data_IF_844423387623
#
_entry.id   IF_844423387623
#
_cell.length_a   1.000
_cell.length_b   1.000
_cell.length_c   1.000
_cell.angle_alpha   90.00
_cell.angle_beta   90.00
_cell.angle_gamma   90.00
#
_symmetry.space_group_name_H-M   'P 1'
#
loop_
_entity.id
_entity.type
_entity.pdbx_description
1 polymer ?
#
# COMPACT_ATOMS: atom_id res chain seq x y z
N UNK A 1 -9.17 -4.96 20.31
CA UNK A 1 -7.81 -4.41 20.78
C UNK A 1 -6.96 -3.53 19.69
N UNK A 2 -6.58 -2.15 19.30
CA UNK A 2 -5.89 -1.55 18.52
C UNK A 2 -4.65 -2.02 18.22
N UNK A 3 -4.35 -2.46 17.15
CA UNK A 3 -3.06 -3.20 17.33
C UNK A 3 -1.96 -2.25 16.72
N UNK A 4 -2.62 -0.85 15.51
CA UNK A 4 -1.80 -0.42 14.90
C UNK A 4 -2.80 0.93 15.00
N UNK A 5 -2.18 2.43 14.99
CA UNK A 5 -2.44 3.56 15.41
C UNK A 5 -2.39 4.53 13.96
N UNK A 6 -3.38 5.15 13.87
CA UNK A 6 -3.18 6.28 12.53
C UNK A 6 -1.50 6.78 12.24
N UNK A 7 -0.81 7.13 12.71
CA UNK A 7 1.00 7.04 13.15
C UNK A 7 1.60 6.03 12.32
N UNK A 8 1.37 4.87 13.13
CA UNK A 8 2.45 3.89 12.97
C UNK A 8 1.82 3.42 11.47
N UNK A 9 0.26 3.58 11.05
CA UNK A 9 -0.16 2.96 10.17
C UNK A 9 0.71 3.62 8.76
N UNK A 10 0.41 4.81 8.65
CA UNK A 10 1.25 5.90 7.86
C UNK A 10 2.77 5.82 7.56
N UNK A 11 3.77 5.39 8.68
CA UNK A 11 4.41 4.78 8.69
C UNK A 11 5.48 3.67 7.91
N UNK A 12 4.23 2.83 8.39
CA UNK A 12 4.40 1.36 7.67
C UNK A 12 4.37 1.51 6.28
N UNK A 13 3.62 2.38 5.82
CA UNK A 13 3.21 2.70 4.34
C UNK A 13 3.84 3.52 3.60
N UNK A 14 4.48 4.45 4.31
CA UNK A 14 5.59 4.84 3.61
C UNK A 14 6.91 4.40 3.53
N UNK A 15 7.17 2.94 4.14
CA UNK A 15 7.97 2.10 3.91
C UNK A 15 7.96 0.86 3.10
N UNK A 16 6.63 0.57 3.30
CA UNK A 16 6.17 -0.46 2.15
C UNK A 16 6.09 0.22 0.41
N UNK A 17 5.91 1.16 0.53
CA UNK A 17 5.82 1.85 -0.54
C UNK A 17 7.09 2.18 -1.58
N UNK A 18 8.06 2.57 -0.44
CA UNK A 18 9.58 2.16 -0.48
C UNK A 18 9.66 1.46 -1.14
N UNK A 19 9.29 0.12 -0.52
CA UNK A 19 10.03 -1.32 -0.61
C UNK A 19 9.55 -1.76 -2.08
N UNK A 20 8.20 -1.12 -2.22
CA UNK A 20 7.37 -1.63 -3.57
C UNK A 20 8.18 -1.16 -4.48
N UNK A 21 8.63 0.33 -4.44
CA UNK A 21 9.26 0.68 -5.72
C UNK A 21 10.93 0.08 -5.51
N UNK A 22 11.49 0.05 -5.20
CA UNK A 22 13.06 -1.06 -5.02
C UNK A 22 12.94 -2.55 -5.09
N UNK A 23 11.52 -3.24 -4.73
CA UNK A 23 11.36 -4.46 -4.98
C UNK A 23 11.68 -5.13 -6.46
N UNK A 24 11.49 -4.38 -7.75
CA UNK A 24 11.82 -4.82 -9.00
C UNK A 24 13.52 -4.76 -8.86
N UNK A 25 13.87 -4.08 -8.95
CA UNK A 25 15.75 -3.72 -8.65
C UNK A 25 16.40 -4.89 -7.72
N UNK A 26 16.14 -4.83 -6.29
CA UNK A 26 16.13 -5.88 -5.20
C UNK A 26 16.05 -6.94 -5.77
N UNK A 27 14.93 -7.27 -6.25
CA UNK A 27 14.90 -8.91 -6.60
C UNK A 27 15.05 -9.57 -8.00
N UNK A 28 15.59 -8.29 -9.08
CA UNK A 28 15.85 -8.66 -10.29
C UNK A 28 14.47 -8.91 -11.18
N UNK A 29 13.52 -8.58 -11.19
CA UNK A 29 12.78 -8.03 -12.16
C UNK A 29 12.52 -6.94 -12.93
N UNK A 30 13.27 -6.15 -12.75
CA UNK A 30 13.06 -4.53 -13.05
C UNK A 30 13.91 -4.57 -14.63
N UNK A 31 12.50 -4.91 -15.65
CA UNK A 31 12.38 -5.10 -16.84
C UNK A 31 11.94 -4.14 -17.82
N UNK A 32 10.76 -3.25 -17.28
CA UNK A 32 10.17 -2.54 -17.70
C UNK A 32 8.72 -3.01 -18.09
N UNK A 33 8.51 -4.20 -17.77
CA UNK A 33 7.15 -5.17 -18.59
C UNK A 33 5.76 -4.57 -17.05
N UNK A 34 5.32 -5.41 -17.17
CA UNK A 34 4.32 -5.15 -15.85
C UNK A 34 4.67 -5.45 -14.41
N UNK A 35 5.15 -6.81 -14.51
CA UNK A 35 6.32 -7.27 -13.02
C UNK A 35 6.96 -6.03 -12.47
N UNK A 36 7.27 -4.99 -13.58
CA UNK A 36 8.52 -3.81 -13.12
C UNK A 36 7.31 -2.98 -12.99
N UNK A 37 6.61 -2.24 -13.52
CA UNK A 37 5.92 -1.09 -13.72
C UNK A 37 4.93 -1.30 -12.28
N UNK A 38 4.14 -2.44 -12.21
CA UNK A 38 2.44 -2.42 -11.11
C UNK A 38 3.53 -1.76 -9.70
N UNK A 39 4.13 -2.49 -9.23
CA UNK A 39 4.56 -2.30 -7.46
C UNK A 39 5.33 -0.98 -7.35
N UNK A 40 6.01 -0.37 -8.37
CA UNK A 40 6.48 0.92 -8.86
C UNK A 40 5.42 1.77 -8.28
N UNK A 41 4.15 1.99 -9.66
CA UNK A 41 2.63 2.61 -9.79
C UNK A 41 2.16 2.63 -8.45
N UNK A 42 1.94 1.34 -7.65
CA UNK A 42 1.41 1.36 -6.67
C UNK A 42 2.34 2.04 -5.48
N UNK A 43 3.36 1.83 -5.22
CA UNK A 43 4.66 1.98 -4.48
C UNK A 43 4.33 4.04 -4.11
N UNK A 44 4.38 4.57 -5.69
CA UNK A 44 4.41 5.91 -5.55
C UNK A 44 2.82 6.01 -5.14
N UNK A 45 1.64 5.38 -5.32
CA UNK A 45 -0.03 5.73 -5.22
C UNK A 45 0.58 5.84 -3.52
N UNK A 46 0.97 4.53 -3.40
CA UNK A 46 0.72 4.41 -1.36
C UNK A 46 1.10 5.68 -1.09
N UNK A 47 2.78 6.47 -1.37
CA UNK A 47 2.93 6.98 -0.83
C UNK A 47 2.46 8.36 -0.73
N UNK A 48 2.15 9.07 -1.97
CA UNK A 48 1.00 10.26 -2.22
C UNK A 48 0.06 10.17 -1.72
N UNK A 49 -0.50 9.00 -1.61
CA UNK A 49 -1.87 8.57 -0.48
C UNK A 49 -1.95 9.54 1.22
N UNK A 50 -0.49 8.53 1.38
CA UNK A 50 -0.15 8.63 2.82
C UNK A 50 0.44 9.81 3.46
N UNK A 51 0.93 10.81 2.60
CA UNK A 51 1.48 12.13 2.61
C UNK A 51 -0.09 13.16 3.05
N UNK A 52 -1.19 12.62 1.70
CA UNK A 52 -2.38 13.27 1.47
C UNK A 52 -3.47 12.75 3.01
N UNK A 53 -3.44 12.00 3.74
CA UNK A 53 -4.27 11.57 4.64
C UNK A 53 -3.89 11.76 6.15
N UNK A 54 -5.30 11.94 6.32
CA UNK A 54 -5.12 12.84 7.90
C UNK A 54 -4.81 11.79 8.91
N UNK A 55 -3.23 11.56 9.30
CA UNK A 55 -3.11 11.19 10.50
C UNK A 55 -2.22 11.86 11.10
N UNK A 56 -1.37 11.37 12.25
CA UNK A 56 -0.22 12.12 13.41
C UNK A 56 1.26 12.49 12.42
N UNK A 57 1.06 12.28 11.66
CA UNK A 57 2.10 12.49 10.71
C UNK A 57 2.22 12.96 9.36
N UNK A 58 1.02 13.32 9.36
CA UNK A 58 0.19 13.83 7.87
C UNK A 58 1.28 15.20 7.28
N UNK A 59 1.57 15.05 6.18
CA UNK A 59 2.30 16.42 5.54
C UNK A 59 0.93 17.02 4.90
N UNK A 60 -0.30 16.76 4.43
CA UNK A 60 -1.12 17.89 3.82
C UNK A 60 -2.35 17.81 5.00
N UNK A 61 -2.96 15.97 5.18
CA UNK A 61 -4.23 15.79 5.51
C UNK A 61 -5.25 16.03 5.06
N UNK A 62 -5.76 15.87 3.92
CA UNK A 62 -6.99 15.92 2.87
C UNK A 62 -7.93 14.73 2.96
N UNK A 63 -7.10 13.38 2.97
CA UNK A 63 -7.86 12.17 2.89
C UNK A 63 -8.24 11.20 4.15
N UNK A 64 -9.57 11.05 4.35
CA UNK A 64 -9.67 10.49 5.90
C UNK A 64 -9.46 9.15 5.77
N UNK A 65 -8.84 8.68 6.80
CA UNK A 65 -8.16 7.05 7.14
C UNK A 65 -8.98 6.20 6.33
N UNK A 66 -10.39 6.41 7.02
CA UNK A 66 -11.43 5.74 6.26
C UNK A 66 -11.33 5.00 4.93
N UNK A 67 -10.99 6.48 4.25
CA UNK A 67 -11.04 6.32 2.71
C UNK A 67 -9.79 5.57 2.13
N UNK A 68 -8.25 5.83 2.99
CA UNK A 68 -7.24 5.29 2.59
C UNK A 68 -6.91 3.62 2.72
N UNK A 69 -8.01 3.46 4.04
CA UNK A 69 -7.60 1.77 4.34
C UNK A 69 -8.67 1.13 3.09
N UNK A 70 -9.49 1.64 2.71
CA UNK A 70 -10.52 1.37 1.74
C UNK A 70 -9.65 1.19 0.44
N UNK A 71 -8.80 2.16 0.35
CA UNK A 71 -7.29 2.03 -1.07
C UNK A 71 -6.50 1.04 -1.13
N UNK A 72 -6.43 0.93 0.32
CA UNK A 72 -5.19 -0.24 0.49
C UNK A 72 -6.30 -1.49 0.58
N UNK A 73 -6.94 -1.88 1.20
CA UNK A 73 -7.70 -2.87 0.47
C UNK A 73 -8.08 -3.30 -0.61
N UNK A 74 -8.07 -2.39 -1.57
CA UNK A 74 -8.41 -2.67 -3.13
C UNK A 74 -6.70 -2.78 -3.92
N UNK A 75 -5.93 -1.77 -3.54
CA UNK A 75 -4.81 -1.71 -4.12
C UNK A 75 -3.86 -3.07 -3.71
N UNK A 76 -3.93 -3.40 -2.46
CA UNK A 76 -3.31 -4.88 -1.81
C UNK A 76 -3.76 -6.17 -3.08
N UNK A 77 -5.51 -6.36 -2.60
CA UNK A 77 -5.76 -6.90 -3.19
C UNK A 77 -5.33 -6.54 -5.28
N UNK A 78 -6.07 -6.25 -5.56
CA UNK A 78 -4.85 -6.26 -6.94
C UNK A 78 -3.94 -6.58 -7.23
N UNK A 79 -2.71 -5.99 -6.40
CA UNK A 79 -1.56 -6.16 -5.78
C UNK A 79 -1.29 -8.08 -6.30
N UNK A 80 -1.64 -8.00 -5.24
CA UNK A 80 -1.58 -9.83 -4.61
C UNK A 80 -2.07 -10.44 -6.34
N UNK A 81 -3.39 -10.27 -6.72
CA UNK A 81 -3.86 -10.57 -8.11
C UNK A 81 -3.08 -10.54 -9.65
N UNK A 82 -2.35 -8.85 -9.36
CA UNK A 82 -1.62 -8.77 -10.57
C UNK A 82 -0.63 -9.90 -11.02
N UNK A 83 -0.38 -10.81 -11.18
CA UNK A 83 0.07 -11.44 -11.55
C UNK A 83 0.02 -12.67 -12.43
N UNK A 84 -1.32 -13.11 -11.70
CA UNK A 84 -2.06 -13.27 -12.83
C UNK A 84 -3.09 -12.91 -13.98
N UNK A 85 -3.52 -11.57 -13.31
CA UNK A 85 -3.94 -10.41 -14.06
C UNK A 85 -3.53 -9.87 -15.30
N UNK A 86 -1.59 -9.94 -15.41
CA UNK A 86 -1.08 -9.51 -16.33
C UNK A 86 -0.39 -10.64 -17.02
N UNK A 87 -0.54 -11.46 -16.35
CA UNK A 87 -0.01 -12.79 -17.34
C UNK A 87 1.85 -12.91 -16.81
N UNK A 88 1.96 -12.50 -15.73
CA UNK A 88 3.66 -12.54 -15.42
C UNK A 88 3.91 -13.51 -14.09
N UNK A 89 3.00 -14.24 -13.98
CA UNK A 89 3.34 -15.24 -13.11
C UNK A 89 4.36 -16.38 -13.28
N UNK A 90 4.54 -16.72 -13.95
CA UNK A 90 6.50 -17.26 -14.34
C UNK A 90 7.35 -16.50 -13.84
N UNK A 91 7.14 -15.26 -13.82
CA UNK A 91 8.56 -14.17 -13.53
C UNK A 91 8.70 -13.47 -12.06
N UNK A 92 7.56 -13.12 -11.73
CA UNK A 92 7.52 -12.52 -10.46
C UNK A 92 6.54 -12.30 -9.48
N UNK A 93 5.33 -14.06 -9.43
CA UNK A 93 4.57 -13.66 -8.34
C UNK A 93 4.55 -13.18 -7.55
N UNK A 94 5.65 -14.27 -6.08
CA UNK A 94 5.57 -14.37 -4.81
C UNK A 94 5.57 -12.79 -4.62
N UNK A 95 6.32 -11.53 -4.75
CA UNK A 95 6.29 -10.67 -3.93
C UNK A 95 5.39 -10.13 -4.39
N UNK A 96 4.74 -9.78 -5.64
CA UNK A 96 3.28 -9.33 -5.79
C UNK A 96 2.38 -9.57 -4.78
N UNK A 97 2.36 -11.36 -4.57
CA UNK A 97 1.55 -11.76 -3.48
C UNK A 97 1.12 -11.32 -1.76
N UNK A 98 2.69 -11.54 -1.82
CA UNK A 98 3.10 -11.75 -0.36
C UNK A 98 2.70 -9.76 0.22
N UNK A 99 3.24 -9.19 -0.42
CA UNK A 99 3.39 -7.42 -0.28
C UNK A 99 2.02 -7.49 -0.25
N UNK A 100 1.08 -7.42 -1.58
CA UNK A 100 -0.38 -7.12 -1.74
C UNK A 100 -1.27 -8.01 -0.38
N UNK A 101 -0.99 -9.05 0.03
CA UNK A 101 -1.64 -9.52 1.24
C UNK A 101 -1.42 -9.02 2.49
N UNK A 102 0.09 -8.46 2.77
CA UNK A 102 0.56 -7.70 3.82
C UNK A 102 -0.34 -6.53 3.48
N UNK A 103 0.17 -5.66 2.47
CA UNK A 103 -1.26 -4.41 2.66
C UNK A 103 -2.59 -4.72 3.08
N UNK A 104 -3.21 -5.29 2.20
CA UNK A 104 -4.56 -5.99 3.06
C UNK A 104 -4.22 -6.67 4.66
N UNK A 105 -3.71 -7.32 5.20
CA UNK A 105 -3.34 -7.33 6.27
C UNK A 105 -3.32 -6.28 7.59
N UNK A 106 -2.41 -5.41 6.94
CA UNK A 106 -2.15 -4.28 8.13
C UNK A 106 -3.33 -3.00 7.53
N UNK A 107 -4.05 -3.04 6.44
CA UNK A 107 -5.31 -2.16 6.75
C UNK A 107 -6.84 -2.65 7.39
N UNK A 108 -6.38 -4.37 7.39
CA UNK A 108 -7.58 -4.71 7.92
C UNK A 108 -7.84 -4.70 9.90
N UNK A 109 -6.09 -4.46 9.82
CA UNK A 109 -5.85 -4.64 11.94
C UNK A 109 -5.95 -2.88 11.95
N UNK A 110 -6.23 -2.14 11.15
CA UNK A 110 -5.52 -0.45 11.51
C UNK A 110 -7.07 -0.02 11.68
N UNK A 111 -7.85 0.80 12.99
CA UNK A 111 -8.71 1.45 12.84
C UNK A 111 -9.30 2.58 12.88
N UNK A 112 -9.30 3.03 12.12
CA UNK A 112 -9.53 4.60 11.80
C UNK A 112 -10.13 5.18 13.27
N UNK A 113 -9.61 6.31 13.72
CA UNK A 113 -10.41 6.84 14.93
C UNK A 113 -11.98 7.45 14.39
N UNK A 114 -12.86 7.34 15.48
CA UNK A 114 -14.47 7.14 15.10
C UNK A 114 -14.46 8.60 14.94
N UNK A 115 -14.84 9.41 13.83
CA UNK A 115 -15.68 10.32 12.68
C UNK A 115 -15.35 11.43 13.99
N UNK A 116 -14.42 12.41 14.05
CA UNK A 116 -14.74 13.72 15.20
C UNK A 116 -15.54 14.34 14.15
N UNK A 117 -16.79 14.39 14.36
CA UNK A 117 -17.58 16.18 13.91
C UNK A 117 -17.13 16.91 14.40
N UNK A 118 -16.28 17.77 14.12
CA UNK A 118 -15.59 18.63 14.25
C UNK A 118 -16.75 19.88 14.18
N UNK A 119 -16.94 20.46 15.51
CA UNK A 119 -18.09 21.35 15.73
C UNK A 119 -17.42 22.75 14.69
#
# INVERSE_FOLDING_TARGET
>A
MKIIDDGAHGLIDCAFGVLLILAPHLLGFANGGPAHMIPVLLGNAVIALTLLTVHRYAAIGLVPLAAHLRADLFGGAALAASPWLFGFADVAWWPHLLLGIATVTVALVTLPPPAVVRP
#
